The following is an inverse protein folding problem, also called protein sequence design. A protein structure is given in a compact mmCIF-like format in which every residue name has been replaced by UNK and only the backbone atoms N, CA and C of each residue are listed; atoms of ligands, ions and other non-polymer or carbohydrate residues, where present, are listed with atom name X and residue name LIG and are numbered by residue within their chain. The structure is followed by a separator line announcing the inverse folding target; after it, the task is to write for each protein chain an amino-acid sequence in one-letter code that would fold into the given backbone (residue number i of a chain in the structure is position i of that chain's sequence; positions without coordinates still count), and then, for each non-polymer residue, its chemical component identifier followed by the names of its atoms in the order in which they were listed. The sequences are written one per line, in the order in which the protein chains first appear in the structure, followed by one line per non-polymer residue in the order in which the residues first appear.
data_IF_253820734413
#
_entry.id   IF_253820734413
#
_cell.length_a   1.000
_cell.length_b   1.000
_cell.length_c   1.000
_cell.angle_alpha   90.00
_cell.angle_beta   90.00
_cell.angle_gamma   90.00
#
_symmetry.space_group_name_H-M   'P 1'
#
loop_
_entity.id
_entity.type
_entity.pdbx_description
1 polymer ?
#
# COMPACT_ATOMS: atom_id res chain seq x y z
N UNK A 1 23.40 -24.84 -15.50
CA UNK A 1 23.45 -23.00 -14.95
C UNK A 1 22.35 -23.04 -16.00
N UNK A 2 21.20 -22.71 -15.19
CA UNK A 2 19.76 -21.77 -14.75
C UNK A 2 19.97 -20.47 -14.29
N UNK A 3 19.39 -19.97 -15.41
CA UNK A 3 19.59 -18.11 -15.21
C UNK A 3 18.70 -17.43 -13.86
N UNK A 4 19.31 -17.07 -13.54
CA UNK A 4 18.88 -16.43 -11.89
C UNK A 4 17.17 -15.79 -12.09
N UNK A 5 16.99 -15.14 -13.23
CA UNK A 5 15.46 -14.47 -13.75
C UNK A 5 14.43 -15.71 -13.55
N UNK A 6 14.45 -16.80 -13.85
CA UNK A 6 13.48 -17.87 -14.21
C UNK A 6 13.07 -18.59 -12.39
N UNK A 7 14.18 -17.96 -11.56
CA UNK A 7 13.92 -18.90 -10.20
C UNK A 7 12.54 -17.75 -9.60
N UNK A 8 12.88 -16.77 -9.76
CA UNK A 8 12.43 -15.69 -8.71
C UNK A 8 10.95 -15.48 -9.96
N UNK A 9 10.99 -15.90 -11.11
CA UNK A 9 9.33 -15.52 -11.81
C UNK A 9 8.78 -16.86 -11.65
N UNK A 10 9.63 -17.95 -10.98
CA UNK A 10 9.04 -19.60 -10.94
C UNK A 10 8.42 -19.36 -9.24
N UNK A 11 9.07 -18.83 -8.76
CA UNK A 11 8.31 -18.37 -7.21
C UNK A 11 7.39 -17.49 -6.79
N UNK A 12 7.44 -16.47 -7.99
CA UNK A 12 6.37 -15.64 -8.04
C UNK A 12 4.72 -16.64 -8.75
N UNK A 13 5.13 -17.12 -9.47
CA UNK A 13 3.62 -18.04 -10.25
C UNK A 13 3.40 -19.58 -9.62
N UNK A 14 4.28 -19.94 -8.57
CA UNK A 14 3.96 -20.83 -7.62
C UNK A 14 3.78 -20.41 -6.16
N UNK A 15 3.58 -19.06 -5.72
CA UNK A 15 2.74 -18.68 -5.04
C UNK A 15 0.72 -18.47 -5.11
N UNK A 16 0.55 -18.66 -6.40
CA UNK A 16 -0.63 -18.81 -6.76
C UNK A 16 -0.80 -20.38 -6.57
N UNK A 17 -0.84 -20.87 -5.02
CA UNK A 17 -1.14 -22.77 -5.15
C UNK A 17 -2.68 -22.59 -5.81
N UNK A 18 -2.77 -24.21 -5.88
CA UNK A 18 -4.58 -23.93 -6.30
C UNK A 18 -5.71 -24.15 -5.09
N UNK A 19 -5.26 -23.95 -3.97
CA UNK A 19 -5.72 -24.01 -2.82
C UNK A 19 -6.06 -22.84 -2.21
N UNK A 20 -7.12 -21.50 -2.85
CA UNK A 20 -7.25 -20.40 -2.02
C UNK A 20 -7.72 -20.49 -0.87
N UNK A 21 -6.88 -20.61 0.19
CA UNK A 21 -7.94 -20.56 1.67
C UNK A 21 -8.89 -19.61 2.07
N UNK A 22 -10.00 -19.88 1.98
CA UNK A 22 -10.89 -19.01 1.52
C UNK A 22 -11.31 -18.39 3.67
N UNK A 23 -10.83 -19.40 4.41
CA UNK A 23 -11.02 -18.94 5.97
C UNK A 23 -10.29 -17.73 6.02
N UNK A 24 -8.55 -17.42 6.07
CA UNK A 24 -8.44 -16.31 6.34
C UNK A 24 -8.22 -15.22 5.12
N UNK A 25 -8.72 -15.18 4.29
CA UNK A 25 -9.33 -14.33 2.97
C UNK A 25 -10.83 -14.00 3.54
N UNK A 26 -11.56 -14.81 3.79
CA UNK A 26 -12.64 -13.96 4.49
C UNK A 26 -12.86 -13.52 5.38
N UNK A 27 -11.62 -13.82 6.48
CA UNK A 27 -11.63 -12.90 7.59
C UNK A 27 -10.82 -11.74 7.68
N UNK A 28 -10.00 -12.00 6.38
CA UNK A 28 -9.31 -10.51 6.23
C UNK A 28 -10.41 -9.34 5.59
N UNK A 29 -10.74 -10.10 4.85
CA UNK A 29 -12.47 -9.10 4.06
C UNK A 29 -13.17 -8.79 5.32
N UNK A 30 -13.45 -9.22 6.32
CA UNK A 30 -14.80 -9.25 7.18
C UNK A 30 -13.92 -8.15 8.43
N UNK A 31 -12.71 -8.18 8.52
CA UNK A 31 -11.53 -7.16 9.34
C UNK A 31 -11.82 -5.71 8.81
N UNK A 32 -11.30 -6.09 7.61
CA UNK A 32 -11.57 -4.35 6.65
C UNK A 32 -12.69 -4.18 6.52
N UNK A 33 -13.59 -4.50 6.13
CA UNK A 33 -14.92 -3.95 6.21
C UNK A 33 -15.76 -3.57 7.34
N UNK A 34 -15.31 -4.18 8.71
CA UNK A 34 -15.85 -3.57 10.17
C UNK A 34 -14.96 -2.57 10.54
N UNK A 35 -13.82 -2.63 10.20
CA UNK A 35 -12.61 -1.59 10.30
C UNK A 35 -13.00 -0.05 9.32
N UNK A 36 -13.41 -0.11 8.44
CA UNK A 36 -13.75 1.03 7.69
C UNK A 36 -15.35 1.19 8.11
N UNK A 37 -16.27 0.47 8.37
CA UNK A 37 -17.44 1.09 8.64
C UNK A 37 -17.25 1.63 10.18
N UNK A 38 -16.54 0.77 10.71
CA UNK A 38 -16.60 1.57 12.11
C UNK A 38 -15.96 2.98 12.36
N UNK A 39 -14.68 3.06 11.56
CA UNK A 39 -14.52 4.95 11.44
C UNK A 39 -15.39 5.57 10.49
N UNK A 40 -16.03 5.25 9.53
CA UNK A 40 -16.87 6.28 8.68
C UNK A 40 -17.79 6.53 10.16
N UNK A 41 -18.57 5.47 10.88
CA UNK A 41 -19.66 5.58 11.25
C UNK A 41 -19.41 7.09 12.64
N UNK A 42 -17.76 6.12 13.31
CA UNK A 42 -17.33 6.99 14.30
C UNK A 42 -17.04 8.28 14.08
N UNK A 43 -16.39 8.52 12.62
CA UNK A 43 -15.84 9.93 12.50
C UNK A 43 -17.13 11.01 12.00
N UNK A 44 -18.24 10.23 11.35
CA UNK A 44 -19.62 11.02 10.96
C UNK A 44 -20.17 10.87 12.56
N UNK A 45 -20.12 10.21 13.29
CA UNK A 45 -20.59 10.72 15.05
C UNK A 45 -19.42 11.82 15.65
N UNK A 46 -18.63 11.64 15.29
CA UNK A 46 -17.35 12.98 16.00
C UNK A 46 -17.69 14.33 15.49
N UNK A 47 -18.08 14.29 14.14
CA UNK A 47 -18.43 15.66 13.27
C UNK A 47 -19.48 16.29 13.73
N UNK A 48 -20.11 15.14 13.90
CA UNK A 48 -21.75 15.74 14.12
C UNK A 48 -21.77 16.34 16.13
N UNK A 49 -21.06 15.66 16.42
CA UNK A 49 -20.92 16.08 18.58
C UNK A 49 -19.86 17.30 18.20
N UNK A 50 -18.92 17.70 17.68
CA UNK A 50 -17.81 18.36 17.77
C UNK A 50 -17.61 19.42 16.82
N UNK A 51 -18.78 20.71 16.90
CA UNK A 51 -18.65 21.74 15.25
C UNK A 51 -17.31 22.16 15.00
N UNK A 52 -16.23 22.34 15.73
CA UNK A 52 -14.74 22.65 15.23
C UNK A 52 -14.54 21.70 13.95
N UNK A 53 -14.77 20.50 14.37
CA UNK A 53 -14.10 19.54 13.54
C UNK A 53 -14.81 19.14 11.88
N UNK A 54 -15.65 20.19 12.02
CA UNK A 54 -17.02 20.01 10.47
C UNK A 54 -16.03 20.57 9.64
N UNK A 55 -14.70 21.67 9.24
CA UNK A 55 -14.18 21.52 8.55
C UNK A 55 -13.18 20.47 8.05
N UNK A 56 -13.24 19.49 8.40
CA UNK A 56 -12.47 18.46 8.15
C UNK A 56 -13.14 17.14 7.71
N UNK A 57 -14.61 17.52 7.67
CA UNK A 57 -15.70 16.82 6.63
C UNK A 57 -15.06 15.86 5.57
N UNK A 58 -14.79 16.90 4.56
CA UNK A 58 -13.85 16.44 3.12
C UNK A 58 -13.22 15.40 3.56
N UNK A 59 -12.51 15.32 4.32
CA UNK A 59 -11.27 14.54 4.48
C UNK A 59 -11.37 13.31 5.24
N UNK A 60 -12.86 13.19 5.97
CA UNK A 60 -13.49 12.02 6.15
C UNK A 60 -13.28 10.64 6.11
N UNK A 61 -13.70 10.87 4.29
CA UNK A 61 -13.66 9.20 3.20
C UNK A 61 -12.16 8.92 3.34
N UNK A 62 -11.42 9.95 3.06
CA UNK A 62 -9.90 10.10 2.84
C UNK A 62 -9.42 8.87 4.49
N UNK A 63 -9.51 9.10 5.40
CA UNK A 63 -9.41 8.61 6.62
C UNK A 63 -9.88 7.14 6.70
N UNK A 64 -10.54 6.84 6.22
CA UNK A 64 -11.32 5.81 6.36
C UNK A 64 -10.90 4.36 5.37
N UNK A 65 -10.67 4.92 3.89
CA UNK A 65 -9.62 4.29 2.93
C UNK A 65 -8.63 4.55 3.61
N UNK A 66 -7.53 5.12 4.52
CA UNK A 66 -6.50 4.56 4.77
C UNK A 66 -6.65 3.73 5.70
N UNK A 67 -7.39 3.89 6.83
CA UNK A 67 -7.57 2.86 7.79
C UNK A 67 -7.27 1.36 7.53
N UNK A 68 -8.34 1.54 6.41
CA UNK A 68 -9.42 0.28 6.14
C UNK A 68 -8.40 -0.39 5.34
N UNK A 69 -7.68 0.56 3.98
CA UNK A 69 -6.61 -0.27 2.87
C UNK A 69 -5.11 -0.79 4.47
N UNK A 70 -4.74 0.56 5.10
CA UNK A 70 -3.90 0.12 5.82
C UNK A 70 -4.15 -1.65 6.42
N UNK A 71 -5.23 -1.72 7.38
CA UNK A 71 -6.25 -2.92 7.38
C UNK A 71 -6.03 -3.96 6.91
N UNK A 72 -6.34 -4.07 5.82
CA UNK A 72 -6.58 -4.89 5.11
C UNK A 72 -4.85 -5.61 4.03
N UNK A 73 -3.86 -4.80 4.36
CA UNK A 73 -2.98 -4.89 4.23
C UNK A 73 -2.21 -5.51 5.21
N UNK A 74 -2.41 -5.05 6.51
CA UNK A 74 -1.70 -5.67 7.27
C UNK A 74 -2.24 -7.22 7.66
N UNK A 75 -3.45 -7.46 7.58
CA UNK A 75 -3.85 -8.47 7.28
C UNK A 75 -3.51 -9.73 6.81
N UNK A 76 -3.82 -9.03 5.15
CA UNK A 76 -3.36 -10.10 4.27
C UNK A 76 -1.89 -10.05 4.20
N UNK A 77 -1.38 -9.68 4.98
CA UNK A 77 0.30 -9.85 5.07
C UNK A 77 1.23 -10.02 6.17
N UNK A 78 0.09 -10.90 7.04
CA UNK A 78 0.45 -11.02 8.21
C UNK A 78 1.52 -11.55 8.67
N UNK A 79 1.45 -12.71 7.91
CA UNK A 79 2.65 -13.91 7.62
C UNK A 79 4.03 -13.15 7.54
N UNK A 80 4.28 -12.45 6.61
CA UNK A 80 5.43 -11.86 5.89
C UNK A 80 5.92 -10.77 7.59
N UNK A 81 5.01 -10.27 7.67
CA UNK A 81 5.05 -9.42 9.18
C UNK A 81 5.66 -10.16 10.12
N UNK A 82 5.26 -11.43 10.73
CA UNK A 82 5.53 -12.17 11.71
C UNK A 82 6.59 -13.24 11.18
N UNK A 83 6.88 -13.41 10.02
CA UNK A 83 7.62 -15.42 9.54
C UNK A 83 8.67 -14.51 8.79
N UNK A 84 8.90 -12.81 8.23
CA UNK A 84 9.70 -12.18 7.21
C UNK A 84 9.30 -12.92 6.29
N UNK A 85 10.38 -12.93 4.89
CA UNK A 85 10.20 -12.51 3.80
C UNK A 85 11.70 -12.73 3.15
N UNK A 86 12.14 -14.05 2.33
CA UNK A 86 13.17 -14.32 2.06
C UNK A 86 13.83 -12.97 0.91
N UNK A 87 15.45 -12.86 1.61
CA UNK A 87 16.26 -11.56 1.37
C UNK A 87 17.29 -12.59 0.43
N UNK A 88 17.71 -11.85 -0.92
CA UNK A 88 18.75 -12.14 -1.57
C UNK A 88 19.94 -11.41 -1.76
N UNK A 89 21.16 -11.70 -2.40
CA UNK A 89 22.26 -10.97 -2.87
C UNK A 89 22.02 -10.50 -4.41
N UNK A 90 22.76 -9.93 -4.50
CA UNK A 90 22.63 -9.23 -5.86
C UNK A 90 22.65 -10.05 -7.29
N UNK A 91 23.03 -11.46 -7.19
CA UNK A 91 23.39 -12.31 -7.57
C UNK A 91 22.21 -13.28 -7.79
N UNK A 92 21.02 -12.93 -6.84
CA UNK A 92 19.35 -13.30 -6.72
C UNK A 92 19.96 -14.52 -5.99
N UNK A 93 20.99 -14.88 -5.10
CA UNK A 93 20.94 -16.21 -3.85
C UNK A 93 20.01 -15.84 -2.92
N UNK A 94 19.32 -16.73 -2.31
CA UNK A 94 18.12 -16.17 -1.21
C UNK A 94 19.82 -16.91 0.05
N UNK A 95 19.74 -15.59 0.55
CA UNK A 95 20.36 -15.32 1.93
C UNK A 95 19.54 -16.19 3.15
N UNK A 96 18.77 -16.07 3.64
CA UNK A 96 17.48 -16.30 4.34
C UNK A 96 16.12 -15.84 4.44
N UNK A 97 15.58 -15.74 5.51
CA UNK A 97 14.02 -15.12 5.75
C UNK A 97 14.69 -13.81 6.60
N UNK A 98 14.08 -12.65 6.98
CA UNK A 98 13.88 -11.50 7.32
C UNK A 98 12.75 -11.03 7.64
N UNK A 99 12.41 -10.64 9.05
CA UNK A 99 11.39 -10.29 9.49
C UNK A 99 11.39 -9.03 9.44
N UNK A 100 12.35 -7.75 9.58
CA UNK A 100 12.64 -6.56 9.38
C UNK A 100 12.39 -6.51 8.00
N UNK A 101 12.74 -7.18 7.17
CA UNK A 101 12.54 -6.85 5.25
C UNK A 101 11.37 -7.02 5.30
N UNK A 102 10.27 -7.70 5.94
CA UNK A 102 9.16 -7.89 5.78
C UNK A 102 8.23 -6.98 6.24
N UNK A 103 8.44 -6.71 7.83
CA UNK A 103 7.93 -5.24 8.06
C UNK A 103 7.98 -3.83 7.09
N UNK A 104 9.56 -4.10 6.84
CA UNK A 104 9.72 -2.64 5.70
C UNK A 104 8.89 -2.77 4.58
N UNK A 105 8.49 -4.16 4.01
CA UNK A 105 8.30 -4.44 2.49
C UNK A 105 6.42 -4.31 2.99
N UNK A 106 5.91 -4.64 4.34
CA UNK A 106 4.41 -4.14 4.57
C UNK A 106 4.15 -2.62 4.70
N UNK A 107 4.93 -2.00 5.51
CA UNK A 107 4.60 -0.83 5.43
C UNK A 107 5.29 0.29 4.63
N UNK A 108 5.70 -0.27 3.27
CA UNK A 108 6.18 0.78 2.04
C UNK A 108 4.91 0.47 1.32
N UNK A 109 4.08 -0.84 1.11
CA UNK A 109 2.67 -1.39 0.63
C UNK A 109 1.91 -0.35 0.96
N UNK A 110 2.09 -0.16 2.63
CA UNK A 110 0.89 0.51 3.09
C UNK A 110 0.73 1.87 2.71
N UNK A 111 2.20 2.69 3.15
CA UNK A 111 2.55 3.83 2.38
C UNK A 111 1.92 4.19 1.17
N UNK A 112 2.30 3.22 0.22
CA UNK A 112 2.24 3.80 -1.26
C UNK A 112 0.37 3.82 -1.43
N UNK A 113 -0.04 2.42 -1.11
CA UNK A 113 -1.39 1.84 -1.69
C UNK A 113 -2.24 2.48 -0.73
N UNK A 114 -2.03 2.88 0.40
CA UNK A 114 -3.43 3.21 1.35
C UNK A 114 -2.72 4.62 1.75
N UNK A 115 -2.51 5.18 1.57
CA UNK A 115 -1.95 6.55 1.77
C UNK A 115 -1.87 7.46 1.03
N UNK A 116 -1.01 7.17 -0.28
CA UNK A 116 -0.52 7.80 -0.86
C UNK A 116 -1.81 7.99 -2.72
N UNK A 117 -1.89 6.45 -2.94
CA UNK A 117 -2.65 6.65 -4.24
C UNK A 117 -4.18 7.04 -3.70
N UNK A 118 -5.31 6.59 -2.35
CA UNK A 118 -6.31 7.41 -2.19
C UNK A 118 -6.35 9.35 -2.60
N UNK A 119 -5.48 9.44 -2.01
CA UNK A 119 -5.20 11.19 -2.64
C UNK A 119 -5.99 11.72 -3.51
N UNK A 120 -5.83 10.76 -4.81
CA UNK A 120 -5.99 11.44 -5.76
C UNK A 120 -7.27 11.02 -6.27
N UNK A 121 -8.00 10.63 -6.25
CA UNK A 121 -9.29 10.19 -6.04
C UNK A 121 -10.29 10.62 -5.22
N UNK A 122 -10.05 10.65 -3.91
CA UNK A 122 -10.72 11.45 -2.58
C UNK A 122 -10.26 12.50 -1.87
N UNK A 123 -9.09 13.43 -2.26
CA UNK A 123 -8.63 14.91 -1.71
C UNK A 123 -8.54 15.89 -2.96
N UNK A 124 -8.03 15.31 -4.38
CA UNK A 124 -8.09 16.26 -5.23
C UNK A 124 -9.58 16.34 -5.87
N UNK A 125 -10.14 15.44 -6.17
CA UNK A 125 -11.89 16.19 -7.03
C UNK A 125 -12.58 16.62 -6.39
N UNK A 126 -12.53 16.45 -4.82
CA UNK A 126 -13.68 17.38 -4.12
C UNK A 126 -13.11 18.80 -3.93
N UNK A 127 -11.55 19.38 -3.93
CA UNK A 127 -10.91 20.37 -4.33
C UNK A 127 -11.28 21.28 -5.38
N UNK A 128 -11.13 20.13 -6.22
CA UNK A 128 -11.07 21.12 -7.40
C UNK A 128 -12.58 21.14 -7.68
N UNK A 129 -13.45 20.71 -7.07
CA UNK A 129 -14.92 21.27 -7.12
C UNK A 129 -15.36 22.04 -6.56
N UNK A 130 -15.14 22.48 -5.28
CA UNK A 130 -15.13 23.32 -4.83
C UNK A 130 -14.51 24.59 -5.34
N UNK A 131 -13.23 24.57 -5.92
CA UNK A 131 -12.57 25.68 -6.30
C UNK A 131 -13.38 26.33 -7.58
N UNK A 132 -14.09 25.63 -8.68
CA UNK A 132 -14.98 25.34 -9.98
C UNK A 132 -16.22 26.14 -9.00
N UNK A 133 -16.48 25.60 -8.37
CA UNK A 133 -17.86 26.24 -7.53
C UNK A 133 -18.10 27.59 -7.08
N UNK A 134 -16.82 28.03 -6.51
CA UNK A 134 -16.60 29.18 -5.55
C UNK A 134 -15.78 30.13 -6.94
N UNK A 135 -15.52 29.64 -7.83
CA UNK A 135 -15.33 30.68 -9.28
C UNK A 135 -16.43 31.02 -10.30
N UNK A 136 -17.78 30.35 -9.38
CA UNK A 136 -18.99 30.12 -10.52
C UNK A 136 -19.04 29.66 -11.66
N UNK A 137 -18.10 28.64 -12.18
CA UNK A 137 -17.79 27.71 -13.67
C UNK A 137 -19.05 27.06 -13.24
N UNK A 138 -19.53 26.52 -12.05
CA UNK A 138 -20.42 25.17 -11.80
C UNK A 138 -21.13 25.10 -10.68
N UNK A 139 -22.13 25.27 -10.95
CA UNK A 139 -23.84 25.33 -10.30
C UNK A 139 -23.61 23.83 -8.91
N UNK A 140 -23.68 24.12 -8.08
CA UNK A 140 -23.74 22.59 -7.10
C UNK A 140 -24.49 21.42 -7.48
N UNK A 141 -24.44 20.43 -7.45
CA UNK A 141 -25.56 19.26 -7.80
C UNK A 141 -25.71 19.26 -9.12
N UNK A 142 -25.35 20.23 -10.45
CA UNK A 142 -25.97 20.27 -11.56
C UNK A 142 -24.80 18.94 -12.41
N UNK A 143 -25.52 18.69 -13.53
CA UNK A 143 -24.65 17.60 -14.33
C UNK A 143 -23.03 17.82 -14.81
N UNK A 144 -22.99 19.30 -14.80
CA UNK A 144 -21.55 19.85 -14.89
C UNK A 144 -20.60 19.63 -13.74
N UNK A 145 -21.47 19.92 -13.00
CA UNK A 145 -20.50 19.45 -11.48
C UNK A 145 -20.13 17.74 -11.54
N UNK A 146 -21.19 17.31 -11.43
CA UNK A 146 -20.87 15.27 -11.73
C UNK A 146 -19.78 15.06 -12.68
N UNK A 147 -19.97 16.00 -14.02
CA UNK A 147 -18.52 15.59 -15.34
C UNK A 147 -17.33 15.86 -14.66
N UNK A 148 -17.08 17.23 -14.31
CA UNK A 148 -16.31 17.75 -13.64
C UNK A 148 -15.75 17.15 -12.33
N UNK A 149 -16.47 16.45 -12.14
CA UNK A 149 -15.56 15.22 -10.66
C UNK A 149 -15.25 13.89 -10.99
N UNK A 150 -15.88 13.51 -12.23
CA UNK A 150 -16.03 12.23 -12.81
C UNK A 150 -14.60 12.58 -13.54
N UNK A 151 -14.63 13.59 -14.19
CA UNK A 151 -13.74 13.67 -15.35
C UNK A 151 -12.06 14.50 -14.50
N UNK A 152 -12.19 15.01 -13.01
CA UNK A 152 -11.24 14.63 -12.19
C UNK A 152 -10.50 13.50 -11.42
N UNK A 153 -11.24 12.50 -11.54
CA UNK A 153 -11.17 11.19 -10.74
C UNK A 153 -10.27 10.58 -11.81
N UNK A 154 -10.99 10.80 -12.81
CA UNK A 154 -10.49 10.03 -13.99
C UNK A 154 -8.49 10.43 -14.58
N UNK A 155 -8.76 11.93 -14.53
CA UNK A 155 -7.49 12.16 -14.59
C UNK A 155 -6.32 12.16 -13.82
N UNK A 156 -6.62 12.36 -12.18
CA UNK A 156 -5.83 12.34 -11.02
C UNK A 156 -5.45 10.89 -10.67
N UNK A 157 -6.47 9.91 -11.12
CA UNK A 157 -6.11 8.48 -10.95
C UNK A 157 -4.99 8.12 -12.38
N UNK A 158 -5.38 8.77 -13.50
CA UNK A 158 -4.03 8.11 -14.42
C UNK A 158 -3.18 8.43 -14.21
N UNK A 159 -2.87 10.06 -13.42
CA UNK A 159 -1.51 10.18 -12.90
C UNK A 159 -1.16 9.55 -11.68
N UNK A 160 -1.93 8.92 -10.47
CA UNK A 160 -1.91 8.76 -9.71
C UNK A 160 -1.33 7.43 -9.22
N UNK A 161 -1.78 6.56 -10.31
CA UNK A 161 -1.78 4.88 -10.29
C UNK A 161 -0.29 4.72 -10.71
N UNK A 162 -0.10 4.82 -12.16
CA UNK A 162 1.93 4.92 -12.06
C UNK A 162 3.05 5.96 -11.31
N UNK A 163 2.59 6.74 -10.74
CA UNK A 163 2.93 7.59 -9.47
C UNK A 163 3.41 6.78 -8.10
N UNK A 164 1.69 6.12 -7.97
CA UNK A 164 2.11 5.15 -6.69
C UNK A 164 2.85 3.67 -7.09
N UNK A 165 3.10 3.51 -8.34
CA UNK A 165 3.49 2.39 -8.56
C UNK A 165 5.22 2.69 -8.88
N UNK A 166 5.20 3.68 -9.41
CA UNK A 166 7.16 4.52 -9.24
C UNK A 166 7.50 4.72 -7.62
N UNK A 167 6.41 4.99 -7.17
CA UNK A 167 7.47 4.93 -5.67
C UNK A 167 8.19 3.62 -4.91
N UNK A 168 7.78 2.91 -5.46
CA UNK A 168 8.16 1.50 -5.10
C UNK A 168 8.20 0.65 -6.29
N UNK A 169 9.59 0.25 -6.28
CA UNK A 169 9.80 -0.64 -7.21
C UNK A 169 9.68 -2.04 -6.54
N UNK A 170 9.57 -3.42 -7.60
CA UNK A 170 9.13 -4.54 -7.35
C UNK A 170 10.27 -4.81 -6.24
N UNK A 171 11.44 -4.91 -6.29
CA UNK A 171 12.60 -5.04 -5.76
C UNK A 171 12.45 -4.30 -4.87
N UNK A 172 13.53 -4.04 -3.48
CA UNK A 172 13.59 -3.51 -2.46
C UNK A 172 14.68 -3.80 -2.02
N UNK A 173 16.18 -3.19 -2.18
CA UNK A 173 17.13 -2.75 -1.57
C UNK A 173 16.68 -2.46 -0.33
N UNK A 174 17.63 -3.00 0.32
CA UNK A 174 18.01 -2.73 1.95
C UNK A 174 19.14 -2.78 2.25
N UNK A 175 19.79 -1.99 3.46
CA UNK A 175 20.81 -2.21 3.84
C UNK A 175 20.85 -2.95 4.95
N UNK A 176 21.70 -3.81 4.76
CA UNK A 176 22.45 -4.97 6.16
C UNK A 176 22.14 -4.62 7.38
N UNK A 177 22.33 -3.33 7.91
CA UNK A 177 22.57 -2.66 8.90
C UNK A 177 21.37 -2.47 9.39
N UNK A 178 20.09 -2.54 8.99
CA UNK A 178 18.35 -2.50 9.35
C UNK A 178 18.10 -3.87 9.40
N UNK A 179 18.89 -4.78 8.98
CA UNK A 179 18.09 -6.29 8.88
C UNK A 179 18.94 -6.54 10.27
N UNK A 180 18.19 -8.00 10.92
CA UNK A 180 18.65 -8.99 11.90
C UNK A 180 19.75 -9.04 12.13
N UNK A 181 20.82 -9.06 13.01
CA UNK A 181 22.30 -9.35 13.08
C UNK A 181 23.34 -10.43 12.34
N UNK A 182 22.47 -11.64 12.67
CA UNK A 182 22.28 -12.82 11.70
C UNK A 182 23.09 -12.53 10.24
N UNK A 183 22.54 -11.09 9.38
CA UNK A 183 22.49 -10.49 8.00
C UNK A 183 23.65 -9.77 8.25
N UNK A 184 23.99 -9.28 9.49
CA UNK A 184 25.36 -8.33 9.55
C UNK A 184 26.28 -8.64 9.49
N UNK A 185 26.87 -10.23 9.54
CA UNK A 185 28.03 -11.21 9.05
C UNK A 185 28.03 -12.17 8.14
N UNK A 186 27.05 -11.57 7.24
CA UNK A 186 26.93 -12.06 5.66
C UNK A 186 28.07 -12.20 4.93
N UNK A 187 29.23 -13.05 4.64
CA UNK A 187 29.90 -12.45 3.29
C UNK A 187 29.32 -13.45 2.45
N UNK A 188 29.61 -12.66 0.97
CA UNK A 188 29.42 -13.12 -0.22
C UNK A 188 30.68 -13.95 -0.71
N UNK A 189 29.83 -14.81 -1.29
CA UNK A 189 31.04 -15.79 -2.34
C UNK A 189 32.43 -15.42 -2.39
N UNK A 190 32.35 -14.37 -2.91
CA UNK A 190 34.14 -14.00 -2.76
C UNK A 190 34.43 -13.09 -2.02
N UNK A 191 33.79 -13.54 -0.79
CA UNK A 191 34.56 -13.13 0.58
C UNK A 191 34.15 -11.70 1.09
N UNK A 192 33.74 -10.80 0.30
CA UNK A 192 33.39 -9.53 0.37
C UNK A 192 32.21 -9.33 1.55
N UNK A 193 32.22 -8.45 2.75
CA UNK A 193 30.86 -8.11 2.95
C UNK A 193 29.81 -7.24 2.06
N UNK A 194 28.79 -8.42 2.69
CA UNK A 194 27.43 -7.72 2.08
C UNK A 194 26.74 -6.44 2.44
N UNK A 195 26.66 -5.44 2.05
CA UNK A 195 26.23 -4.43 2.32
C UNK A 195 24.86 -3.92 2.01
N UNK A 196 23.87 -4.51 1.05
CA UNK A 196 22.84 -4.48 0.54
C UNK A 196 22.07 -6.13 0.10
N UNK A 197 21.13 -6.08 0.35
CA UNK A 197 20.19 -7.46 0.00
C UNK A 197 18.91 -6.78 -0.76
N UNK A 198 18.71 -7.60 -1.27
CA UNK A 198 16.83 -7.74 -2.31
C UNK A 198 16.55 -8.01 -1.48
N UNK A 199 15.12 -7.83 -1.35
CA UNK A 199 13.88 -8.20 -1.48
C UNK A 199 12.68 -8.34 -2.04
N UNK A 200 12.10 -8.88 -2.45
CA UNK A 200 10.52 -8.76 -3.20
C UNK A 200 9.10 -8.58 -2.63
N UNK A 201 9.47 -7.57 -3.05
CA UNK A 201 7.94 -6.82 -2.01
C UNK A 201 6.95 -7.61 -2.42
N UNK A 202 6.49 -8.26 -2.88
CA UNK A 202 4.86 -8.69 -3.05
C UNK A 202 4.02 -7.97 -3.58
N UNK A 203 3.40 -8.39 -4.35
CA UNK A 203 1.85 -7.53 -4.78
C UNK A 203 1.04 -8.10 -4.20
#
# INVERSE_FOLDING_TARGET
MTSPPRQVVNNYVNRAGPTVDFGPLAQSYALAVTSACSIAIGAGKLLAAVPRLRTLGPFVPYLAVITAGSCNVGFTRMDEIRNGIDVADAEGNVLGRSIAAGQVAVFKTVTSRSMFLPIFPLVIPPLVLQGAMAAGVVAAGGTAAMLLELGTITVSMSIGLPAALALQPLQMELDVSSLEPEFQQLRSKDGAKVTHVYASKGM
#
